data_IF_388160175914
#
_entry.id   IF_388160175914
#
_cell.length_a   1.000
_cell.length_b   1.000
_cell.length_c   1.000
_cell.angle_alpha   90.00
_cell.angle_beta   90.00
_cell.angle_gamma   90.00
#
_symmetry.space_group_name_H-M   'P 1'
#
loop_
_entity.id
_entity.type
_entity.pdbx_description
1 polymer ?
#
# COMPACT_ATOMS: atom_id res chain seq x y z
N UNK A 1 -8.71 -13.92 23.55
CA UNK A 1 -7.65 -15.28 23.05
C UNK A 1 -6.83 -15.22 22.04
N UNK A 2 -6.16 -14.42 22.02
CA UNK A 2 -5.17 -13.94 20.40
C UNK A 2 -4.87 -15.54 20.08
N UNK A 3 -5.03 -15.94 18.68
CA UNK A 3 -4.86 -17.36 17.98
C UNK A 3 -3.53 -17.29 18.07
N UNK A 4 -2.80 -18.33 17.45
CA UNK A 4 -1.85 -18.72 17.23
C UNK A 4 -1.87 -18.03 15.99
N UNK A 5 -0.02 -17.41 16.10
CA UNK A 5 0.66 -16.68 14.89
C UNK A 5 0.12 -17.10 13.55
N UNK A 6 -0.03 -16.06 12.42
CA UNK A 6 0.01 -16.54 11.14
C UNK A 6 0.86 -17.13 10.69
N UNK A 7 0.80 -18.38 10.16
CA UNK A 7 2.03 -18.86 9.25
C UNK A 7 2.96 -18.24 8.07
N UNK A 8 3.81 -17.81 8.13
CA UNK A 8 4.55 -16.81 7.39
C UNK A 8 5.39 -17.95 6.21
N UNK A 9 5.29 -17.28 5.35
CA UNK A 9 5.04 -18.29 3.63
C UNK A 9 6.21 -17.28 3.00
N UNK A 10 7.09 -17.84 2.08
CA UNK A 10 7.99 -17.19 1.04
C UNK A 10 7.27 -17.55 -0.22
N UNK A 11 7.63 -16.74 -1.10
CA UNK A 11 7.54 -16.86 -2.62
C UNK A 11 8.46 -16.13 -3.58
N UNK A 12 8.99 -16.89 -4.31
CA UNK A 12 9.86 -16.63 -5.04
C UNK A 12 9.72 -15.60 -6.06
N UNK A 13 10.13 -14.40 -6.14
CA UNK A 13 9.80 -13.36 -7.65
C UNK A 13 10.78 -12.50 -7.91
N UNK A 14 11.30 -12.84 -9.28
CA UNK A 14 12.65 -13.19 -10.05
C UNK A 14 13.86 -13.35 -8.55
N UNK A 15 14.47 -12.14 -8.34
CA UNK A 15 15.69 -12.37 -7.65
C UNK A 15 15.48 -11.81 -6.13
N UNK A 16 14.35 -11.63 -5.72
CA UNK A 16 13.61 -11.76 -4.68
C UNK A 16 13.04 -12.62 -3.73
N UNK A 17 12.81 -12.92 -2.39
CA UNK A 17 11.62 -13.54 -1.83
C UNK A 17 10.46 -13.01 -1.10
N UNK A 18 9.50 -12.96 -1.43
CA UNK A 18 8.40 -12.23 -0.66
C UNK A 18 7.09 -12.81 0.37
N UNK A 19 7.94 -12.38 1.62
CA UNK A 19 7.33 -12.84 2.62
C UNK A 19 5.94 -12.67 2.64
N UNK A 20 4.93 -13.65 2.98
CA UNK A 20 3.34 -13.11 3.42
C UNK A 20 2.77 -14.03 4.04
N UNK A 21 1.30 -13.67 4.83
CA UNK A 21 0.85 -14.23 5.54
C UNK A 21 -0.23 -14.27 5.01
N UNK A 22 -1.50 -15.22 5.86
CA UNK A 22 -2.93 -15.35 5.66
C UNK A 22 -4.05 -15.11 6.86
N UNK A 23 -4.86 -14.79 6.43
CA UNK A 23 -5.74 -14.52 7.89
C UNK A 23 -7.24 -14.85 6.89
N UNK A 24 -8.32 -15.28 8.01
CA UNK A 24 -10.01 -15.23 7.60
C UNK A 24 -9.85 -16.84 7.00
N UNK A 25 -11.03 -17.10 6.04
CA UNK A 25 -11.59 -18.06 5.23
C UNK A 25 -12.09 -17.38 4.40
N UNK A 26 -11.90 -17.77 3.00
CA UNK A 26 -12.87 -17.75 2.11
C UNK A 26 -13.96 -18.76 2.68
N UNK A 27 -14.93 -17.91 2.65
CA UNK A 27 -16.27 -18.02 3.23
C UNK A 27 -17.20 -18.65 1.77
N UNK A 28 -18.25 -18.56 1.81
CA UNK A 28 -18.97 -19.50 0.68
C UNK A 28 -18.97 -18.13 -0.71
N UNK A 29 -18.23 -17.13 -0.30
CA UNK A 29 -17.64 -16.30 -1.69
C UNK A 29 -16.50 -16.86 -2.12
N UNK A 30 -15.33 -17.76 -1.43
CA UNK A 30 -14.46 -18.03 -2.11
C UNK A 30 -12.98 -16.85 -2.38
N UNK A 31 -13.33 -15.54 -2.38
CA UNK A 31 -13.04 -14.65 -2.33
C UNK A 31 -11.45 -14.43 -1.61
N UNK A 32 -10.55 -13.96 -2.46
CA UNK A 32 -9.25 -13.45 -1.97
C UNK A 32 -9.14 -12.47 -2.17
N UNK A 33 -8.76 -11.46 -0.79
CA UNK A 33 -8.81 -9.85 -0.84
C UNK A 33 -6.66 -10.40 -0.61
N UNK A 34 -5.97 -9.16 -1.35
CA UNK A 34 -4.68 -8.81 -0.69
C UNK A 34 -4.21 -7.55 -0.15
N UNK A 35 -3.59 -7.08 0.76
CA UNK A 35 -2.93 -5.66 1.31
C UNK A 35 -1.64 -5.83 0.76
N UNK A 36 -1.58 -4.61 0.32
CA UNK A 36 -0.13 -3.89 -0.35
C UNK A 36 0.11 -3.04 0.62
N UNK A 37 0.92 -2.49 1.50
CA UNK A 37 1.01 -1.58 2.77
C UNK A 37 1.76 -0.15 1.61
N UNK A 38 2.29 0.83 2.85
CA UNK A 38 3.07 2.19 2.30
C UNK A 38 3.94 1.92 2.26
N UNK A 39 5.17 2.80 1.73
CA UNK A 39 6.40 3.04 1.89
C UNK A 39 7.20 2.54 3.07
N UNK A 40 7.91 1.92 3.49
CA UNK A 40 9.52 2.28 4.49
C UNK A 40 8.40 0.91 5.67
N UNK A 41 6.66 0.46 5.26
CA UNK A 41 6.19 0.22 6.03
C UNK A 41 6.40 -1.29 6.02
N UNK A 42 5.21 -2.66 6.76
CA UNK A 42 5.35 -3.80 6.36
C UNK A 42 3.98 -4.01 6.26
N UNK A 43 3.59 -5.26 6.21
CA UNK A 43 2.23 -6.20 6.05
C UNK A 43 1.27 -5.95 7.33
N UNK A 44 2.13 -6.01 8.33
CA UNK A 44 1.38 -5.47 9.84
C UNK A 44 1.14 -4.40 10.53
N UNK A 45 2.23 -3.89 9.70
CA UNK A 45 3.16 -2.34 10.76
C UNK A 45 1.60 -1.39 11.02
N UNK A 46 0.55 -1.25 9.63
CA UNK A 46 0.03 -0.07 9.81
C UNK A 46 -1.60 -0.55 10.70
N UNK A 47 -1.67 -1.71 11.03
CA UNK A 47 -2.29 -2.58 11.91
C UNK A 47 -2.21 -2.33 13.48
N UNK A 48 -0.97 -2.62 13.28
CA UNK A 48 0.08 -2.56 14.78
C UNK A 48 -0.07 -1.58 15.43
N UNK A 49 0.23 -0.52 14.67
CA UNK A 49 -0.33 1.33 15.36
C UNK A 49 -1.63 1.44 15.00
N UNK A 50 -2.66 0.50 14.56
CA UNK A 50 -4.04 0.18 15.09
C UNK A 50 -4.82 1.49 14.02
N UNK A 51 -4.01 1.59 12.94
CA UNK A 51 -4.49 2.71 11.68
C UNK A 51 -5.66 1.91 10.73
N UNK A 52 -5.09 0.74 10.32
CA UNK A 52 -6.76 0.22 9.93
C UNK A 52 -6.73 -1.39 10.65
N UNK A 53 -7.67 -1.65 10.82
CA UNK A 53 -8.25 -2.97 11.22
C UNK A 53 -9.05 -3.63 10.11
N UNK A 54 -8.47 -4.60 9.59
CA UNK A 54 -8.96 -5.47 8.57
C UNK A 54 -10.14 -6.63 9.05
N UNK A 55 -10.50 -6.82 9.99
CA UNK A 55 -10.87 -8.02 10.71
C UNK A 55 -12.60 -8.03 10.04
N UNK A 56 -12.81 -7.15 9.58
CA UNK A 56 -14.36 -7.04 8.76
C UNK A 56 -14.52 -7.50 7.81
N UNK A 57 -12.92 -7.92 6.97
CA UNK A 57 -12.83 -7.82 5.76
C UNK A 57 -12.74 -9.49 5.69
N UNK A 58 -11.71 -9.84 7.05
CA UNK A 58 -10.97 -11.21 7.61
C UNK A 58 -12.19 -11.93 7.68
N UNK A 59 -13.42 -11.77 8.13
CA UNK A 59 -14.82 -12.51 8.03
C UNK A 59 -15.30 -13.24 6.99
N UNK A 60 -14.78 -13.20 6.39
CA UNK A 60 -16.01 -13.04 4.55
C UNK A 60 -14.69 -13.41 3.46
N UNK A 61 -13.80 -13.11 4.03
CA UNK A 61 -12.79 -13.49 2.83
C UNK A 61 -11.81 -13.59 3.46
N UNK A 62 -10.47 -14.53 2.62
CA UNK A 62 -9.13 -14.83 2.79
C UNK A 62 -8.12 -13.31 2.50
N UNK A 63 -7.47 -12.94 3.36
CA UNK A 63 -6.83 -11.58 3.55
C UNK A 63 -5.80 -12.21 3.36
N UNK A 64 -4.31 -11.90 2.04
CA UNK A 64 -3.17 -12.32 1.94
C UNK A 64 -2.50 -10.87 2.58
N UNK A 65 -1.69 -11.01 3.07
CA UNK A 65 -0.34 -10.11 3.78
C UNK A 65 0.59 -9.48 3.51
N UNK A 66 1.35 -9.14 2.39
CA UNK A 66 2.64 -9.65 2.17
C UNK A 66 3.57 -8.45 2.23
N UNK A 67 4.95 -8.82 2.63
CA UNK A 67 6.10 -7.36 2.77
C UNK A 67 6.51 -7.47 1.39
N UNK A 68 6.35 -6.06 0.66
CA UNK A 68 7.19 -5.66 -0.93
C UNK A 68 8.58 -5.59 -0.65
N UNK A 69 9.06 -5.87 -1.84
CA UNK A 69 10.28 -6.28 -2.12
C UNK A 69 11.27 -5.43 -0.83
N UNK A 70 12.58 -5.93 -0.27
CA UNK A 70 13.14 -4.80 0.32
C UNK A 70 12.33 -4.82 1.98
N UNK A 71 11.40 -4.77 2.31
CA UNK A 71 10.34 -4.57 3.06
C UNK A 71 10.27 -5.83 4.79
N UNK A 72 9.76 -5.52 5.18
CA UNK A 72 9.50 -6.32 6.63
C UNK A 72 10.69 -7.59 6.22
N UNK A 73 9.91 -8.75 6.03
CA UNK A 73 10.53 -10.03 5.63
C UNK A 73 10.99 -10.47 4.31
N UNK A 74 11.03 -9.82 3.64
CA UNK A 74 11.00 -9.72 2.13
C UNK A 74 12.65 -9.31 1.85
N UNK A 75 12.99 -10.44 1.13
CA UNK A 75 14.47 -9.96 0.55
C UNK A 75 14.02 -8.59 -0.85
N UNK A 76 15.60 -8.03 -0.79
CA UNK A 76 15.62 -7.19 -1.88
C UNK A 76 17.08 -6.74 -1.94
N UNK A 77 17.53 -6.02 -3.53
CA UNK A 77 18.93 -5.94 -4.04
C UNK A 77 19.31 -4.78 -3.43
N UNK A 78 20.22 -3.89 -3.94
CA UNK A 78 20.75 -2.20 -3.60
C UNK A 78 20.02 -1.74 -4.88
N UNK A 79 19.87 -2.25 -5.95
CA UNK A 79 19.62 -1.24 -7.14
C UNK A 79 18.22 -0.90 -6.88
N UNK A 80 18.01 0.76 -7.37
CA UNK A 80 16.99 1.64 -7.02
C UNK A 80 16.08 1.45 -8.06
N UNK A 81 15.74 0.82 -9.17
CA UNK A 81 14.88 0.48 -10.50
C UNK A 81 14.35 -0.68 -9.87
N UNK A 82 14.72 -1.96 -8.91
CA UNK A 82 13.52 -2.62 -8.13
C UNK A 82 12.51 -2.14 -7.35
N UNK A 83 12.87 -0.87 -6.76
CA UNK A 83 12.29 -0.71 -5.89
C UNK A 83 11.14 0.69 -7.25
N UNK A 84 11.13 0.96 -7.69
CA UNK A 84 9.66 1.26 -8.79
C UNK A 84 8.54 1.24 -8.69
N UNK A 85 7.44 1.77 -8.61
CA UNK A 85 6.06 1.29 -8.43
C UNK A 85 6.09 0.05 -9.43
N UNK A 86 6.24 0.51 -11.10
CA UNK A 86 5.67 -0.55 -11.82
C UNK A 86 6.32 -1.74 -11.57
N UNK A 87 8.10 -1.63 -11.03
CA UNK A 87 8.35 -2.92 -10.81
C UNK A 87 7.49 -4.08 -9.58
N UNK A 88 7.70 -3.10 -8.74
CA UNK A 88 6.55 -3.57 -7.20
C UNK A 88 5.16 -3.91 -7.84
N UNK A 89 4.40 -3.16 -8.46
CA UNK A 89 3.64 -3.81 -9.58
C UNK A 89 3.69 -5.16 -10.43
N UNK A 90 4.75 -5.55 -11.13
CA UNK A 90 5.06 -6.64 -11.42
C UNK A 90 5.47 -7.95 -10.20
N UNK A 91 6.12 -7.50 -9.24
CA UNK A 91 6.27 -8.49 -7.91
C UNK A 91 5.23 -8.55 -7.62
N UNK A 92 4.03 -8.13 -7.53
CA UNK A 92 2.61 -7.97 -6.95
C UNK A 92 2.03 -9.12 -7.46
N UNK A 93 1.82 -9.41 -8.88
CA UNK A 93 1.67 -10.13 -10.15
C UNK A 93 1.79 -11.23 -9.64
N UNK A 94 3.51 -11.37 -10.21
CA UNK A 94 4.32 -12.94 -9.66
C UNK A 94 3.67 -13.32 -8.28
N UNK A 95 3.01 -12.91 -7.52
CA UNK A 95 2.66 -13.33 -5.86
C UNK A 95 1.79 -14.01 -6.17
N UNK A 96 0.70 -12.71 -6.94
CA UNK A 96 -0.84 -12.98 -7.06
C UNK A 96 -0.60 -14.83 -8.33
N UNK A 97 0.31 -14.95 -9.15
CA UNK A 97 0.23 -16.06 -9.32
C UNK A 97 0.92 -17.70 -8.92
N UNK A 98 0.99 -17.39 -7.47
CA UNK A 98 1.51 -18.09 -6.74
C UNK A 98 0.15 -18.48 -5.44
N UNK A 99 -0.35 -17.18 -5.42
CA UNK A 99 -1.36 -17.45 -3.82
C UNK A 99 -2.44 -17.19 -4.32
N UNK A 100 -3.11 -16.59 -5.67
CA UNK A 100 -4.56 -16.72 -6.22
C UNK A 100 -4.32 -17.22 -7.84
N UNK A 101 -3.84 -18.21 -8.55
CA UNK A 101 -3.30 -18.77 -10.11
C UNK A 101 -5.02 -18.19 -10.62
N UNK A 102 -5.71 -18.81 -10.19
CA UNK A 102 -6.88 -18.90 -11.14
C UNK A 102 -8.18 -17.79 -11.04
N UNK A 103 -7.99 -17.20 -10.01
CA UNK A 103 -9.34 -16.17 -9.33
C UNK A 103 -8.72 -14.90 -9.26
N UNK A 104 -9.77 -14.27 -9.52
CA UNK A 104 -9.22 -12.61 -9.31
C UNK A 104 -9.19 -12.34 -7.72
N UNK A 105 -8.35 -11.21 -7.73
CA UNK A 105 -8.53 -10.67 -6.12
C UNK A 105 -9.45 -9.61 -6.12
N UNK A 106 -9.54 -9.08 -4.54
CA UNK A 106 -9.95 -7.48 -4.02
C UNK A 106 -8.20 -7.03 -3.91
N UNK A 107 -7.60 -5.74 -4.77
CA UNK A 107 -6.81 -5.09 -4.35
C UNK A 107 -6.66 -4.14 -3.04
N UNK A 108 -5.77 -4.21 -1.86
CA UNK A 108 -6.24 -3.28 -1.35
C UNK A 108 -5.21 -2.52 -0.98
N UNK A 109 -4.66 -0.83 -1.16
CA UNK A 109 -3.44 -0.97 -0.48
C UNK A 109 -3.46 0.47 -0.06
N UNK A 110 -2.41 0.98 0.68
CA UNK A 110 -2.06 2.21 1.13
C UNK A 110 -0.78 2.90 0.16
N UNK A 111 -1.19 4.04 0.23
CA UNK A 111 0.12 4.93 -0.25
C UNK A 111 1.18 4.18 -1.35
N UNK A 112 2.14 3.73 -1.56
CA UNK A 112 3.05 2.76 -2.21
C UNK A 112 2.10 1.42 -2.75
N UNK A 113 1.67 1.32 -1.89
CA UNK A 113 0.85 0.09 -2.43
C UNK A 113 -0.55 0.19 -2.90
N UNK A 114 -1.28 1.48 -2.83
CA UNK A 114 -2.00 2.22 -3.96
C UNK A 114 -1.40 2.06 -5.32
N UNK A 115 -0.07 2.38 -5.11
CA UNK A 115 0.13 2.89 -6.38
C UNK A 115 0.80 1.63 -7.27
N UNK A 116 2.04 0.52 -6.48
CA UNK A 116 1.59 -0.73 -6.63
C UNK A 116 0.21 -1.34 -7.25
N UNK A 117 -0.86 -1.06 -6.35
CA UNK A 117 -1.88 -2.04 -7.30
C UNK A 117 -2.28 -1.34 -8.61
N UNK A 118 -2.56 -0.37 -8.57
CA UNK A 118 -2.41 0.52 -9.90
C UNK A 118 -1.96 -0.03 -11.06
N UNK A 119 -0.34 -0.10 -10.95
CA UNK A 119 0.37 -0.59 -12.11
C UNK A 119 0.14 -1.69 -12.31
N UNK A 120 -0.21 -2.46 -11.03
CA UNK A 120 -0.59 -3.48 -11.21
C UNK A 120 -1.90 -4.22 -12.22
N UNK A 121 -3.06 -3.72 -12.13
CA UNK A 121 -4.58 -3.31 -12.66
C UNK A 121 -4.47 -2.87 -13.74
N UNK A 122 -3.38 -2.01 -14.18
CA UNK A 122 -3.19 -0.96 -15.34
C UNK A 122 -2.35 -2.46 -16.33
N UNK A 123 -1.62 -3.46 -16.15
CA UNK A 123 -0.78 -4.03 -16.67
C UNK A 123 -1.79 -5.64 -16.78
N UNK A 124 -2.11 -5.86 -15.76
CA UNK A 124 -3.45 -7.28 -16.15
C UNK A 124 -4.63 -7.04 -15.27
N UNK A 125 -5.89 -5.87 -15.69
CA UNK A 125 -7.07 -5.42 -15.07
C UNK A 125 -7.85 -7.13 -14.68
N UNK A 126 -7.86 -8.05 -15.34
CA UNK A 126 -8.32 -8.92 -14.88
C UNK A 126 -8.17 -10.07 -13.53
N UNK A 127 -6.80 -9.29 -13.36
CA UNK A 127 -6.54 -10.40 -11.81
C UNK A 127 -6.63 -9.15 -10.74
N UNK A 128 -8.31 -8.33 -11.40
CA UNK A 128 -8.85 -7.68 -10.12
C UNK A 128 -10.25 -7.71 -10.21
N UNK A 129 -10.94 -8.47 -9.32
CA UNK A 129 -12.37 -7.67 -9.20
C UNK A 129 -13.10 -6.88 -8.40
N UNK A 130 -11.98 -6.18 -7.66
CA UNK A 130 -12.15 -4.70 -7.12
C UNK A 130 -10.64 -4.21 -6.45
N UNK A 131 -11.25 -2.63 -6.34
CA UNK A 131 -9.50 -2.05 -5.57
C UNK A 131 -10.16 -1.05 -4.77
N UNK A 132 -9.38 -1.15 -3.69
CA UNK A 132 -9.14 -0.62 -2.31
C UNK A 132 -8.03 0.44 -2.32
N UNK A 133 -8.12 1.95 -2.66
CA UNK A 133 -6.99 2.62 -2.98
C UNK A 133 -6.88 3.45 -1.71
N UNK A 134 -6.38 3.22 -0.84
CA UNK A 134 -6.07 4.04 0.81
C UNK A 134 -5.09 4.45 0.87
N UNK A 135 -4.98 6.39 1.33
CA UNK A 135 -4.54 7.62 0.87
C UNK A 135 -2.95 7.79 0.26
N UNK A 136 -3.74 7.63 -1.52
CA UNK A 136 -2.99 7.89 -2.61
C UNK A 136 -2.21 8.66 -2.30
N UNK A 137 -0.65 7.66 -2.80
CA UNK A 137 1.00 9.09 -2.52
C UNK A 137 0.11 10.36 -3.92
N UNK A 138 1.41 11.30 -3.61
CA UNK A 138 1.41 12.57 -4.50
C UNK A 138 1.58 12.03 -5.79
N UNK A 139 1.17 12.77 -6.73
CA UNK A 139 0.94 12.34 -8.28
C UNK A 139 1.72 13.63 -8.92
N UNK A 140 1.89 13.33 -10.13
CA UNK A 140 1.77 14.45 -11.36
C UNK A 140 3.04 15.99 -10.32
N UNK A 141 2.44 16.40 -10.74
CA UNK A 141 3.19 18.21 -10.82
C UNK A 141 3.27 18.32 -8.89
N UNK A 142 2.22 17.47 -8.31
CA UNK A 142 2.41 17.45 -6.73
C UNK A 142 3.60 17.21 -6.18
N UNK A 143 3.99 15.79 -6.89
CA UNK A 143 4.81 14.82 -6.51
C UNK A 143 6.74 15.42 -6.44
N UNK A 144 6.89 16.11 -7.34
CA UNK A 144 8.24 16.79 -7.56
C UNK A 144 8.89 16.95 -6.52
N UNK A 145 8.21 17.85 -5.08
CA UNK A 145 8.61 18.12 -4.00
C UNK A 145 9.07 16.98 -3.27
N UNK A 146 8.27 15.66 -3.18
CA UNK A 146 8.18 14.47 -2.70
C UNK A 146 10.10 13.43 -3.14
N UNK A 147 10.19 14.03 -4.52
CA UNK A 147 10.75 13.45 -5.33
C UNK A 147 12.43 14.28 -4.70
N UNK A 148 12.54 15.19 -4.51
CA UNK A 148 13.51 16.02 -3.94
C UNK A 148 13.59 15.68 -2.59
N UNK A 149 12.73 15.24 -1.53
CA UNK A 149 12.26 14.75 -0.37
C UNK A 149 12.94 13.29 -0.35
N UNK A 150 12.67 12.84 -0.97
CA UNK A 150 12.82 11.14 -1.26
C UNK A 150 14.84 10.93 -1.30
N UNK A 151 15.01 11.93 -2.61
CA UNK A 151 16.09 11.78 -2.71
C UNK A 151 17.15 12.12 -1.49
N UNK A 152 16.45 13.40 -1.19
CA UNK A 152 17.74 14.18 0.45
C UNK A 152 17.66 13.37 1.36
N UNK A 153 16.61 12.09 1.82
CA UNK A 153 16.71 11.65 2.80
C UNK A 153 17.40 10.43 2.15
N UNK A 154 17.32 9.52 1.02
CA UNK A 154 18.31 8.54 0.99
C UNK A 154 19.93 8.81 1.47
N UNK A 155 19.85 10.48 0.50
CA UNK A 155 21.00 10.94 1.13
C UNK A 155 22.19 11.08 2.49
N UNK A 156 20.75 11.45 3.36
CA UNK A 156 20.90 11.78 4.56
C UNK A 156 21.39 10.06 5.15
N UNK A 157 20.81 8.97 5.10
CA UNK A 157 20.69 7.99 5.46
C UNK A 157 22.20 7.35 5.37
N UNK A 158 22.54 7.47 4.01
CA UNK A 158 24.19 6.83 3.61
C UNK A 158 25.18 8.43 4.68
N UNK A 159 25.13 8.91 4.41
CA UNK A 159 26.02 10.19 5.14
C UNK A 159 26.04 9.92 6.80
N UNK A 160 24.69 9.36 7.28
CA UNK A 160 24.49 10.05 8.97
C UNK A 160 23.57 9.06 9.52
N UNK A 161 23.21 8.06 8.84
CA UNK A 161 22.45 6.81 9.47
C UNK A 161 20.89 7.47 9.49
N UNK A 162 20.33 6.15 9.86
CA UNK A 162 18.98 5.91 10.19
C UNK A 162 18.07 6.65 10.74
N UNK A 163 19.17 6.80 11.90
CA UNK A 163 18.19 7.87 13.35
C UNK A 163 18.53 9.32 13.41
N UNK A 164 19.46 9.92 11.70
CA UNK A 164 18.98 11.12 11.63
C UNK A 164 18.10 11.60 10.46
N UNK A 165 18.28 10.37 9.78
CA UNK A 165 16.81 10.33 8.75
C UNK A 165 15.06 10.41 10.12
N UNK A 166 15.04 9.84 10.90
CA UNK A 166 14.11 9.50 11.26
C UNK A 166 13.61 10.44 12.09
N UNK A 167 14.87 11.80 13.18
CA UNK A 167 15.02 12.56 13.60
C UNK A 167 14.42 13.84 12.51
N UNK A 168 15.04 13.92 11.37
CA UNK A 168 14.50 14.57 10.09
C UNK A 168 12.98 14.70 9.62
N UNK A 169 13.00 13.22 9.30
CA UNK A 169 11.35 12.98 9.11
C UNK A 169 10.08 13.02 10.06
N UNK A 170 10.62 13.38 11.58
CA UNK A 170 9.94 13.63 12.40
C UNK A 170 9.04 14.85 12.64
N UNK A 171 7.76 14.75 12.29
CA UNK A 171 6.66 15.88 12.55
C UNK A 171 4.92 15.21 13.30
N UNK A 172 4.57 16.27 13.30
CA UNK A 172 3.11 15.79 14.23
C UNK A 172 2.18 14.87 12.91
N UNK A 173 1.61 13.69 13.26
CA UNK A 173 0.53 13.07 12.48
C UNK A 173 -0.77 14.29 12.04
N UNK A 174 -1.05 13.81 10.87
CA UNK A 174 -2.53 14.71 10.65
C UNK A 174 -3.74 14.42 11.68
N UNK A 175 -4.52 15.45 11.58
CA UNK A 175 -5.63 15.49 13.00
C UNK A 175 -6.18 14.03 13.15
N UNK A 176 -6.79 13.78 11.68
CA UNK A 176 -7.71 12.35 11.75
C UNK A 176 -6.88 11.09 12.03
N UNK A 177 -5.48 11.31 12.61
CA UNK A 177 -5.16 10.12 13.32
C UNK A 177 -4.65 10.42 14.72
N UNK A 178 -5.23 11.30 15.38
CA UNK A 178 -5.75 11.54 16.68
C UNK A 178 -6.02 10.76 17.92
N UNK A 179 -5.41 10.10 18.70
CA UNK A 179 -6.19 9.21 19.26
C UNK A 179 -5.08 7.92 19.28
N UNK A 180 -4.50 7.62 18.31
CA UNK A 180 -3.72 6.43 18.05
C UNK A 180 -2.35 6.88 18.67
N UNK A 181 -1.90 5.50 19.71
CA UNK A 181 -1.53 5.82 20.48
C UNK A 181 0.29 5.75 20.19
N UNK A 182 0.53 5.88 18.96
CA UNK A 182 1.99 5.84 18.00
C UNK A 182 1.02 5.72 16.68
N UNK A 183 0.89 7.07 16.07
CA UNK A 183 0.72 7.31 14.58
C UNK A 183 1.80 7.00 13.68
N UNK A 184 2.90 7.11 14.00
CA UNK A 184 4.23 6.47 12.80
C UNK A 184 3.83 5.04 13.12
N UNK A 185 4.34 4.98 11.91
CA UNK A 185 4.40 3.32 11.53
C UNK A 185 5.93 3.13 11.47
N UNK A 186 6.41 2.00 11.85
CA UNK A 186 7.89 1.59 11.99
C UNK A 186 8.53 1.61 11.28
N UNK A 187 9.67 2.19 10.56
CA UNK A 187 10.65 2.04 9.34
C UNK A 187 11.15 0.17 9.43
N UNK A 188 10.11 -0.54 8.32
CA UNK A 188 10.47 -1.70 8.16
C UNK A 188 11.45 -2.13 6.59
N UNK A 189 12.13 -1.36 6.93
CA UNK A 189 13.26 -1.29 5.59
C UNK A 189 14.74 -1.48 6.44
N UNK A 190 15.81 -2.49 5.97
CA UNK A 190 16.82 -2.46 6.26
C UNK A 190 17.57 -1.10 6.25
N UNK A 191 18.36 -0.30 6.94
CA UNK A 191 18.79 0.45 6.83
C UNK A 191 19.74 0.67 5.60
N UNK A 192 20.04 -0.45 5.66
CA UNK A 192 21.09 -0.54 3.73
C UNK A 192 20.98 -0.52 2.80
N UNK A 193 19.51 -1.40 2.80
CA UNK A 193 18.76 -1.01 1.43
C UNK A 193 17.50 0.24 1.26
N UNK A 194 17.06 1.00 2.59
CA UNK A 194 16.47 2.14 2.57
C UNK A 194 16.88 3.34 1.95
N UNK A 195 17.86 3.44 1.53
CA UNK A 195 18.30 4.57 0.34
C UNK A 195 18.30 4.33 -1.13
N UNK A 196 18.12 3.25 -1.13
CA UNK A 196 17.97 2.38 -2.98
C UNK A 196 15.89 2.32 -3.11
N UNK A 197 15.08 1.68 -1.77
CA UNK A 197 13.86 2.04 -1.60
C UNK A 197 13.31 3.53 -2.09
N UNK A 198 13.65 4.47 -1.17
CA UNK A 198 13.50 5.78 -1.01
C UNK A 198 13.88 6.41 -2.98
N UNK A 199 14.94 6.22 -3.58
CA UNK A 199 15.50 6.08 -4.54
C UNK A 199 14.29 5.83 -6.14
N UNK A 200 14.40 4.58 -5.44
CA UNK A 200 12.69 4.02 -6.58
C UNK A 200 11.77 4.67 -6.21
N UNK A 201 11.29 4.73 -5.00
CA UNK A 201 10.02 5.75 -5.12
C UNK A 201 10.55 7.02 -5.50
N UNK A 202 11.38 7.83 -5.73
CA UNK A 202 11.77 8.99 -6.35
C UNK A 202 11.80 8.86 -7.91
N UNK A 203 11.66 8.10 -8.36
CA UNK A 203 11.64 7.41 -9.91
C UNK A 203 10.46 7.08 -10.34
N UNK A 204 9.38 7.44 -9.39
CA UNK A 204 7.74 6.31 -9.74
C UNK A 204 6.90 7.89 -9.31
N UNK A 205 5.90 7.06 -10.45
CA UNK A 205 4.42 8.30 -10.25
C UNK A 205 3.77 6.72 -10.41
N UNK A 206 2.34 7.44 -10.22
CA UNK A 206 1.06 6.94 -10.76
C UNK A 206 1.01 6.95 -12.04
N UNK A 207 0.18 5.34 -12.93
CA UNK A 207 -0.21 5.39 -14.31
C UNK A 207 -0.53 6.95 -14.48
N UNK A 208 -0.44 6.82 -16.54
CA UNK A 208 -0.98 8.05 -17.00
C UNK A 208 -3.05 8.03 -16.68
N UNK A 209 -3.13 9.22 -16.80
CA UNK A 209 -4.63 9.20 -17.09
C UNK A 209 -4.99 8.44 -17.92
N UNK A 210 -4.96 8.40 -19.25
CA UNK A 210 -5.15 7.61 -20.81
C UNK A 210 -5.28 5.98 -20.25
N UNK A 211 -4.20 5.07 -18.96
CA UNK A 211 -4.71 4.00 -18.68
C UNK A 211 -5.28 3.90 -17.51
N UNK A 212 -5.48 5.15 -16.55
CA UNK A 212 -6.43 4.79 -15.49
C UNK A 212 -7.99 4.75 -15.72
N UNK A 213 -7.99 5.36 -16.93
CA UNK A 213 -9.61 5.41 -18.24
C UNK A 213 -9.52 4.20 -18.35
N UNK A 214 -9.12 3.62 -18.86
CA UNK A 214 -9.01 2.31 -19.66
C UNK A 214 -9.32 0.93 -18.19
N UNK A 215 -9.10 1.33 -17.25
CA UNK A 215 -9.64 0.65 -15.51
C UNK A 215 -11.10 0.48 -15.80
N UNK A 216 -11.77 -0.95 -15.70
CA UNK A 216 -13.09 -1.04 -15.25
C UNK A 216 -13.15 -1.95 -14.38
N UNK A 217 -12.43 -2.25 -13.50
CA UNK A 217 -12.09 -2.90 -11.95
C UNK A 217 -13.42 -1.61 -11.16
N UNK A 218 -13.99 -2.20 -10.07
CA UNK A 218 -14.76 -1.78 -9.44
C UNK A 218 -13.81 -0.69 -7.83
N UNK A 219 -13.73 0.69 -7.91
CA UNK A 219 -12.82 1.26 -7.18
C UNK A 219 -13.39 1.83 -6.10
N UNK A 220 -12.95 1.87 -5.04
CA UNK A 220 -13.25 2.55 -3.87
C UNK A 220 -11.64 3.56 -3.84
N UNK A 221 -11.32 5.15 -3.51
CA UNK A 221 -10.83 5.52 -3.37
C UNK A 221 -11.30 6.18 -1.68
N UNK A 222 -10.29 6.22 -0.87
CA UNK A 222 -10.44 6.01 0.72
C UNK A 222 -9.08 7.24 0.71
N UNK A 223 -9.65 8.46 1.57
CA UNK A 223 -8.23 9.63 1.60
C UNK A 223 -8.79 9.87 3.02
N UNK A 224 -7.67 10.95 3.50
CA UNK A 224 -8.04 11.48 4.80
C UNK A 224 -7.47 12.89 4.46
N UNK A 225 -7.81 14.10 5.26
CA UNK A 225 -7.79 15.58 5.07
C UNK A 225 -6.36 15.86 5.61
N UNK A 226 -5.83 17.06 5.37
CA UNK A 226 -4.81 17.32 6.23
C UNK A 226 -3.33 16.80 6.27
N UNK A 227 -2.82 16.13 5.22
CA UNK A 227 -1.65 15.11 5.04
C UNK A 227 -1.25 15.49 3.32
N UNK A 228 0.34 16.23 3.61
CA UNK A 228 0.37 16.71 2.69
C UNK A 228 1.21 15.11 1.71
N UNK A 229 1.58 14.23 2.45
CA UNK A 229 2.19 13.26 1.74
C UNK A 229 1.37 12.25 1.07
N UNK A 230 -0.26 12.76 1.08
CA UNK A 230 -1.24 11.72 0.71
C UNK A 230 -2.32 13.25 0.42
N UNK A 231 -2.40 14.31 -0.17
CA UNK A 231 -2.90 14.94 -0.68
C UNK A 231 -4.19 14.61 -1.35
N UNK A 232 -5.53 15.33 -1.07
CA UNK A 232 -6.79 14.70 -1.55
C UNK A 232 -6.98 15.24 -2.98
N UNK A 233 -5.74 15.95 -3.18
CA UNK A 233 -6.40 16.19 -4.59
C UNK A 233 -5.83 15.06 -5.92
N UNK A 234 -4.93 14.17 -5.13
CA UNK A 234 -4.62 13.06 -6.17
C UNK A 234 -6.08 11.93 -5.66
N UNK A 235 -6.55 11.85 -4.58
CA UNK A 235 -7.39 11.06 -4.48
C UNK A 235 -8.84 11.49 -5.47
N UNK A 236 -9.05 13.14 -5.41
CA UNK A 236 -10.00 13.49 -6.15
C UNK A 236 -9.81 13.33 -7.75
N UNK A 237 -8.31 13.40 -8.14
CA UNK A 237 -8.25 13.07 -9.70
C UNK A 237 -8.61 11.19 -9.97
N UNK A 238 -8.10 10.31 -8.76
CA UNK A 238 -8.30 9.14 -9.41
C UNK A 238 -9.90 8.83 -9.67
N UNK A 239 -10.71 9.63 -8.46
CA UNK A 239 -11.67 9.03 -8.22
C UNK A 239 -12.23 9.68 -9.37
N UNK A 240 -12.11 10.90 -10.36
CA UNK A 240 -12.32 11.62 -11.62
C UNK A 240 -12.21 10.72 -12.95
N UNK A 241 -10.79 10.28 -13.19
CA UNK A 241 -10.19 9.57 -14.15
C UNK A 241 -10.45 7.73 -14.16
N UNK A 242 -10.76 7.28 -13.04
CA UNK A 242 -10.92 5.99 -12.93
C UNK A 242 -12.51 5.50 -13.09
N UNK A 243 -13.48 5.10 -13.90
CA UNK A 243 -14.55 5.35 -14.25
C UNK A 243 -15.70 4.63 -13.47
N UNK A 244 -16.32 5.48 -12.70
CA UNK A 244 -17.28 4.59 -11.80
C UNK A 244 -16.85 4.49 -10.27
N UNK A 245 -15.61 5.35 -10.39
CA UNK A 245 -14.53 5.10 -8.73
C UNK A 245 -15.36 5.76 -7.87
N UNK A 246 -15.46 5.24 -6.60
CA UNK A 246 -16.27 6.08 -5.52
C UNK A 246 -15.11 6.88 -4.44
N UNK A 247 -15.19 8.11 -4.31
CA UNK A 247 -14.39 8.56 -3.15
C UNK A 247 -14.94 8.66 -1.94
N UNK A 248 -14.62 7.92 -0.98
CA UNK A 248 -14.75 8.41 1.05
C UNK A 248 -13.50 9.05 1.39
N UNK A 249 -14.08 10.39 1.84
CA UNK A 249 -13.12 11.13 2.75
C UNK A 249 -13.46 10.84 4.23
N UNK A 250 -12.50 10.92 4.83
CA UNK A 250 -12.53 10.58 6.35
C UNK A 250 -11.44 12.23 7.10
N UNK A 251 -12.29 13.45 7.40
CA UNK A 251 -11.84 14.55 8.10
C UNK A 251 -11.59 13.94 9.79
N UNK A 252 -12.21 13.14 10.31
CA UNK A 252 -11.84 12.68 11.84
C UNK A 252 -11.61 11.83 11.66
N UNK A 253 -11.36 11.32 13.45
CA UNK A 253 -11.19 9.92 13.82
C UNK A 253 -11.82 8.76 13.66
N UNK A 254 -13.48 9.49 14.08
CA UNK A 254 -14.06 8.63 13.76
C UNK A 254 -14.43 7.90 12.70
N UNK A 255 -14.58 9.13 11.38
CA UNK A 255 -14.91 8.86 9.91
C UNK A 255 -13.54 7.34 9.55
N UNK A 256 -12.44 7.54 9.59
CA UNK A 256 -11.24 6.85 9.72
C UNK A 256 -12.04 5.21 9.88
N UNK A 257 -12.41 5.23 11.64
CA UNK A 257 -12.52 4.20 12.37
C UNK A 257 -14.15 3.22 11.64
N UNK A 258 -14.43 4.14 10.60
CA UNK A 258 -15.55 3.57 9.41
C UNK A 258 -14.82 2.54 8.73
N UNK A 259 -13.95 3.21 7.87
CA UNK A 259 -13.18 2.56 6.94
C UNK A 259 -13.53 0.97 6.70
N UNK A 260 -12.97 0.18 7.68
CA UNK A 260 -12.75 -1.58 7.69
C UNK A 260 -13.93 -2.16 7.15
N UNK A 261 -14.82 -1.36 7.73
CA UNK A 261 -16.85 -2.11 7.78
C UNK A 261 -16.81 -1.22 5.99
N UNK A 262 -16.75 -0.19 6.07
CA UNK A 262 -16.91 0.42 4.61
C UNK A 262 -16.26 -0.93 3.47
N UNK A 263 -15.31 -1.03 3.84
CA UNK A 263 -14.31 -2.10 2.66
C UNK A 263 -14.90 -3.40 2.89
N UNK A 264 -15.36 -3.81 3.46
CA UNK A 264 -15.97 -5.11 3.43
C UNK A 264 -17.02 -4.96 2.72
N UNK A 265 -18.42 -3.87 2.95
CA UNK A 265 -19.25 -3.60 2.49
C UNK A 265 -19.10 -3.32 0.79
N UNK A 266 -18.36 -2.77 0.51
CA UNK A 266 -17.79 -2.64 -0.70
C UNK A 266 -17.27 -3.95 -1.62
N UNK A 267 -16.50 -4.86 -1.35
CA UNK A 267 -16.27 -6.33 -1.38
C UNK A 267 -17.21 -7.27 -1.54
N UNK A 268 -18.22 -6.90 -1.06
CA UNK A 268 -19.48 -7.51 -0.87
C UNK A 268 -20.52 -7.18 -1.70
N UNK A 269 -20.51 -5.95 -2.64
CA UNK A 269 -21.46 -5.54 -3.56
C UNK A 269 -21.18 -5.87 -4.72
#
# INVERSE_FOLDING_TARGET
MSGPPASIHTTAIGDAELAWTEEGHASRSGRTAIWAHGLTSSATAQETVGMFDWSPVTRDHRLIRYDARGHGRSTGGADPEQYTWPNLGRDLLGLLDSVSPDEPVAGIGSSMGTATLLWAAVAEPHRFHHLVLTTPPTAGQVRAAHVVAYRAGADLIERSGLAAYEAASAGPPPAVLSGLADARTPIAVPESLLPSVLRGAARSDLPADVELRALRVPTLVLAWSGDPGHPLSTARRLATVIPGAQLCVADTPGQLREWPQGVADFLDA
#
